data_IF_276470260301
#
_entry.id   IF_276470260301
#
_cell.length_a   1.000
_cell.length_b   1.000
_cell.length_c   1.000
_cell.angle_alpha   90.00
_cell.angle_beta   90.00
_cell.angle_gamma   90.00
#
_symmetry.space_group_name_H-M   'P 1'
#
loop_
_entity.id
_entity.type
_entity.pdbx_description
1 polymer ?
#
# COMPACT_ATOMS: atom_id res chain seq x y z
N UNK A 1 1.67 17.98 0.30
CA UNK A 1 2.46 16.65 0.45
C UNK A 1 2.07 16.28 -1.12
N UNK A 2 0.31 16.51 -1.95
CA UNK A 2 0.45 16.15 -3.00
C UNK A 2 1.15 16.62 -3.88
N UNK A 3 1.46 18.22 -3.96
CA UNK A 3 2.16 18.81 -4.98
C UNK A 3 3.95 17.48 -4.95
N UNK A 4 4.48 17.30 -3.99
CA UNK A 4 5.63 16.65 -3.50
C UNK A 4 5.54 15.05 -4.69
N UNK A 5 4.27 14.64 -4.49
CA UNK A 5 4.21 12.96 -4.86
C UNK A 5 4.01 13.05 -6.56
N UNK A 6 3.08 14.34 -6.94
CA UNK A 6 2.78 14.63 -8.25
C UNK A 6 4.29 14.97 -9.37
N UNK A 7 5.18 15.90 -8.67
CA UNK A 7 5.98 16.42 -8.99
C UNK A 7 7.32 15.17 -9.33
N UNK A 8 7.46 14.05 -8.17
CA UNK A 8 7.94 13.06 -8.02
C UNK A 8 7.53 12.19 -9.07
N UNK A 9 6.33 11.80 -9.43
CA UNK A 9 5.75 10.79 -10.34
C UNK A 9 5.59 11.77 -11.60
N UNK A 10 6.12 13.29 -11.47
CA UNK A 10 5.83 13.71 -13.13
C UNK A 10 7.15 12.98 -14.07
N UNK A 11 8.19 12.84 -13.79
CA UNK A 11 9.27 12.13 -14.36
C UNK A 11 8.89 10.99 -15.23
N UNK A 12 9.83 10.67 -16.36
CA UNK A 12 9.55 9.76 -17.36
C UNK A 12 9.66 8.19 -16.62
N UNK A 13 10.37 7.77 -15.82
CA UNK A 13 10.97 7.08 -15.13
C UNK A 13 10.01 6.32 -14.01
N UNK A 14 9.75 5.04 -13.84
CA UNK A 14 8.87 4.43 -12.71
C UNK A 14 9.98 4.69 -11.21
N UNK A 15 9.41 6.12 -10.46
CA UNK A 15 10.09 5.83 -9.34
C UNK A 15 10.38 5.05 -8.30
N UNK A 16 9.10 4.10 -8.25
CA UNK A 16 9.13 2.90 -7.22
C UNK A 16 9.68 1.57 -8.48
N UNK A 17 10.04 1.64 -9.49
CA UNK A 17 9.92 0.17 -10.74
C UNK A 17 8.28 -0.10 -10.50
N UNK A 18 8.65 -1.41 -11.63
CA UNK A 18 7.06 -1.52 -12.10
C UNK A 18 6.98 -2.82 -11.75
N UNK A 19 8.08 -3.60 -10.93
CA UNK A 19 7.49 -5.06 -10.08
C UNK A 19 6.90 -5.03 -9.26
N UNK A 20 6.04 -5.87 -8.52
CA UNK A 20 5.42 -5.57 -7.44
C UNK A 20 6.27 -6.00 -6.30
N UNK A 21 5.86 -5.37 -5.46
CA UNK A 21 6.72 -5.05 -3.94
C UNK A 21 6.90 -6.85 -3.70
N UNK A 22 7.93 -7.57 -2.97
CA UNK A 22 8.61 -8.49 -2.89
C UNK A 22 7.62 -9.59 -2.11
N UNK A 23 6.83 -8.44 -0.70
CA UNK A 23 5.61 -9.36 0.10
C UNK A 23 4.86 -9.71 -0.67
N UNK A 24 4.45 -8.79 -1.13
CA UNK A 24 2.99 -8.91 -2.16
C UNK A 24 3.11 -10.10 -3.15
N UNK A 25 4.24 -10.34 -3.72
CA UNK A 25 4.52 -11.08 -4.55
C UNK A 25 4.50 -12.94 -3.62
N UNK A 26 4.94 -12.98 -2.59
CA UNK A 26 5.06 -13.52 -1.92
C UNK A 26 3.65 -14.38 -1.21
N UNK A 27 2.40 -13.62 -1.30
CA UNK A 27 1.26 -14.04 -1.16
C UNK A 27 0.72 -14.63 -1.96
N UNK A 28 -0.22 -15.83 -1.06
CA UNK A 28 -0.88 -16.56 -2.34
C UNK A 28 -2.62 -15.64 -2.47
N UNK A 29 -2.44 -14.76 -3.26
CA UNK A 29 -3.39 -14.47 -3.53
C UNK A 29 -4.77 -14.79 -4.50
N UNK A 30 -5.79 -15.13 -4.58
CA UNK A 30 -6.76 -15.81 -4.98
C UNK A 30 -7.08 -15.23 -6.16
N UNK A 31 -7.96 -15.64 -7.15
CA UNK A 31 -8.48 -14.94 -8.54
C UNK A 31 -9.79 -14.61 -8.29
N UNK A 32 -10.68 -13.21 -9.25
CA UNK A 32 -11.79 -13.24 -8.90
C UNK A 32 -11.98 -12.07 -7.33
N UNK A 33 -11.20 -11.64 -7.01
CA UNK A 33 -11.25 -10.94 -5.73
C UNK A 33 -11.85 -9.19 -6.03
N UNK A 34 -12.05 -8.53 -4.95
CA UNK A 34 -12.68 -7.31 -5.58
C UNK A 34 -11.19 -7.22 -4.32
N UNK A 35 -10.57 -6.31 -5.39
CA UNK A 35 -8.93 -5.52 -4.48
C UNK A 35 -9.38 -3.87 -3.99
N UNK A 36 -8.72 -3.65 -3.13
CA UNK A 36 -8.24 -1.91 -2.61
C UNK A 36 -6.82 -1.90 -2.25
N UNK A 37 -5.89 -1.17 -3.44
CA UNK A 37 -4.67 -0.70 -3.18
C UNK A 37 -4.75 0.84 -2.54
N UNK A 38 -4.40 0.94 -1.61
CA UNK A 38 -4.02 2.92 -0.96
C UNK A 38 -2.95 3.07 -0.91
N UNK A 39 -2.65 4.01 -1.21
CA UNK A 39 -1.68 5.16 -1.78
C UNK A 39 -0.73 4.59 -2.87
N UNK A 40 -1.33 3.70 -3.84
CA UNK A 40 -0.39 2.95 -4.47
C UNK A 40 0.56 3.72 -5.52
N UNK A 41 0.39 4.73 -5.96
CA UNK A 41 1.19 5.49 -6.98
C UNK A 41 0.76 5.57 -8.04
N UNK A 42 2.04 4.72 -8.52
CA UNK A 42 2.42 4.39 -10.20
C UNK A 42 1.93 2.63 -9.79
N UNK A 43 1.41 2.12 -9.31
CA UNK A 43 0.43 1.06 -9.67
C UNK A 43 1.59 -0.06 -9.82
N UNK A 44 2.37 -0.47 -9.83
CA UNK A 44 3.05 -1.65 -9.46
C UNK A 44 2.29 -2.60 -8.81
N UNK A 45 2.11 -2.68 -7.72
CA UNK A 45 0.91 -3.86 -6.75
C UNK A 45 -0.32 -4.20 -7.69
N UNK A 46 -0.96 -3.00 -7.62
CA UNK A 46 -2.42 -2.90 -8.50
C UNK A 46 -2.44 -3.64 -9.71
N UNK A 47 -1.02 -3.72 -10.51
CA UNK A 47 -1.44 -3.96 -11.60
C UNK A 47 -0.87 -5.65 -11.59
N UNK A 48 -0.28 -6.03 -10.81
CA UNK A 48 0.25 -7.28 -10.23
C UNK A 48 -1.12 -7.89 -9.98
N UNK A 49 -1.64 -7.94 -9.06
CA UNK A 49 -2.89 -8.20 -8.31
C UNK A 49 -3.69 -8.32 -9.67
N UNK A 50 -4.20 -7.83 -10.43
CA UNK A 50 -4.96 -7.31 -11.70
C UNK A 50 -4.42 -8.69 -12.60
N UNK A 51 -3.08 -8.86 -13.09
CA UNK A 51 -2.62 -10.06 -13.44
C UNK A 51 -2.79 -11.20 -13.24
N UNK A 52 -3.31 -11.65 -12.37
CA UNK A 52 -3.78 -12.75 -11.12
C UNK A 52 -5.14 -13.05 -11.09
N UNK A 53 -5.88 -11.94 -12.48
CA UNK A 53 -7.13 -11.94 -12.82
C UNK A 53 -8.02 -11.93 -11.67
N UNK A 54 -7.70 -10.50 -10.88
CA UNK A 54 -8.64 -10.06 -9.80
C UNK A 54 -9.53 -8.32 -10.37
N UNK A 55 -10.39 -7.75 -9.90
CA UNK A 55 -11.10 -6.26 -10.06
C UNK A 55 -10.36 -5.67 -9.06
N UNK A 56 -9.42 -5.08 -9.48
CA UNK A 56 -8.55 -3.81 -8.68
C UNK A 56 -9.18 -2.41 -9.05
N UNK A 57 -8.82 -1.73 -7.56
CA UNK A 57 -9.32 -0.22 -7.61
C UNK A 57 -7.95 0.14 -6.77
N UNK A 58 -7.45 0.80 -7.29
CA UNK A 58 -6.36 2.24 -6.89
C UNK A 58 -6.81 3.32 -5.95
N UNK A 59 -6.37 3.65 -4.92
CA UNK A 59 -6.61 4.66 -4.35
C UNK A 59 -5.44 5.77 -4.28
N UNK A 60 -5.07 6.96 -4.63
CA UNK A 60 -3.86 7.72 -4.81
C UNK A 60 -4.24 9.32 -4.76
N UNK A 61 -4.04 9.86 -4.32
CA UNK A 61 -4.08 11.49 -4.38
C UNK A 61 -2.98 11.95 -5.39
N UNK A 62 -1.90 11.87 -6.05
CA UNK A 62 -1.88 12.07 -7.49
C UNK A 62 -2.09 11.54 -8.61
N UNK A 63 -2.77 12.42 -9.26
CA UNK A 63 -3.07 12.40 -10.55
C UNK A 63 -1.78 11.61 -11.51
N UNK A 64 -0.83 12.11 -11.52
CA UNK A 64 0.05 11.52 -12.56
C UNK A 64 0.63 10.09 -11.61
N UNK A 65 0.22 9.67 -11.01
CA UNK A 65 0.47 8.47 -10.53
C UNK A 65 -0.04 7.30 -10.77
N UNK A 66 -1.71 8.14 -11.04
CA UNK A 66 -2.86 7.27 -11.78
C UNK A 66 -2.19 7.55 -13.16
N UNK A 67 -2.00 8.38 -13.55
CA UNK A 67 -1.43 8.24 -15.28
C UNK A 67 -0.94 7.22 -15.50
N UNK A 68 0.31 6.89 -14.61
CA UNK A 68 1.27 5.67 -14.84
C UNK A 68 1.07 5.01 -14.33
N UNK A 69 -0.58 4.21 -13.59
CA UNK A 69 -0.97 3.17 -13.25
C UNK A 69 -1.45 3.12 -14.49
N UNK A 70 -2.29 3.77 -15.12
CA UNK A 70 -3.11 3.59 -16.49
C UNK A 70 -2.16 2.55 -17.56
N UNK A 71 -1.01 3.64 -17.70
CA UNK A 71 -0.22 3.17 -18.70
C UNK A 71 0.63 1.62 -18.57
N UNK A 72 0.83 1.45 -17.11
CA UNK A 72 1.54 0.26 -16.32
C UNK A 72 0.37 -0.69 -16.76
N UNK A 73 -0.82 -0.41 -16.17
CA UNK A 73 -2.04 -1.57 -16.71
C UNK A 73 -1.94 -1.91 -17.91
N UNK A 74 -2.08 -1.07 -19.22
CA UNK A 74 -2.45 -1.24 -20.51
C UNK A 74 -0.76 -1.75 -21.00
N UNK A 75 0.21 -1.75 -20.65
CA UNK A 75 1.47 -2.54 -21.09
C UNK A 75 1.05 -3.82 -20.31
N UNK A 76 0.47 -4.22 -19.45
CA UNK A 76 0.55 -5.53 -18.96
C UNK A 76 -1.01 -6.00 -19.27
N UNK A 77 -2.05 -5.53 -20.09
CA UNK A 77 -2.99 -6.25 -20.72
C UNK A 77 -3.65 -5.89 -19.67
N UNK A 78 -3.75 -5.60 -18.79
CA UNK A 78 -4.97 -5.51 -17.51
C UNK A 78 -5.55 -4.29 -17.32
N UNK A 79 -6.46 -4.01 -16.52
CA UNK A 79 -7.17 -3.28 -16.30
C UNK A 79 -7.01 -2.84 -14.72
N UNK A 80 -7.15 -1.47 -14.34
CA UNK A 80 -6.75 -1.16 -12.85
C UNK A 80 -8.01 0.39 -12.84
N UNK A 81 -8.85 0.13 -11.84
CA UNK A 81 -9.35 1.40 -11.85
C UNK A 81 -9.13 2.47 -11.02
N UNK A 82 -8.35 3.25 -11.05
CA UNK A 82 -7.77 4.07 -10.42
C UNK A 82 -8.51 5.73 -10.25
N UNK A 83 -8.80 6.09 -8.52
CA UNK A 83 -9.40 6.98 -7.78
C UNK A 83 -8.43 8.04 -7.16
N UNK A 84 -8.71 9.18 -8.05
CA UNK A 84 -7.92 10.62 -7.49
C UNK A 84 -8.49 10.66 -6.03
N UNK A 85 -7.92 10.62 -5.35
CA UNK A 85 -8.41 10.78 -3.88
C UNK A 85 -7.49 11.40 -2.85
N UNK A 86 -7.98 12.19 -1.74
CA UNK A 86 -6.99 12.34 -0.58
C UNK A 86 -7.66 11.39 0.33
N UNK A 87 -7.18 10.36 1.10
CA UNK A 87 -7.48 9.09 1.76
C UNK A 87 -7.59 9.98 3.42
N UNK A 88 -7.24 11.49 3.79
CA UNK A 88 -8.13 11.95 4.51
C UNK A 88 -9.25 12.44 5.05
N UNK A 89 -9.95 12.47 3.48
CA UNK A 89 -11.18 12.76 3.76
C UNK A 89 -12.26 11.52 2.40
N UNK A 90 -11.79 10.12 1.77
CA UNK A 90 -12.06 9.14 1.34
C UNK A 90 -12.71 8.90 2.42
N UNK A 91 -14.22 8.17 2.09
CA UNK A 91 -15.11 7.46 2.90
C UNK A 91 -15.33 6.21 1.91
N UNK A 92 -14.40 4.54 2.85
CA UNK A 92 -14.49 3.61 1.86
C UNK A 92 -16.22 3.07 2.17
N UNK A 93 -16.46 2.21 0.95
CA UNK A 93 -17.66 1.33 0.68
C UNK A 93 -17.57 0.29 2.17
N UNK A 94 -18.37 0.07 3.05
CA UNK A 94 -18.63 -0.75 3.76
C UNK A 94 -18.63 -1.93 3.15
N UNK A 95 -18.07 -3.52 3.85
CA UNK A 95 -18.41 -4.95 2.99
C UNK A 95 -17.93 -4.90 1.81
N UNK A 96 -17.51 -4.21 1.12
CA UNK A 96 -17.23 -4.35 -0.05
C UNK A 96 -16.07 -5.17 -0.89
N UNK A 97 -14.76 -4.92 0.05
CA UNK A 97 -13.68 -5.39 -0.19
C UNK A 97 -13.17 -6.50 0.26
N UNK A 98 -12.78 -7.72 -0.96
CA UNK A 98 -12.46 -9.23 -0.44
C UNK A 98 -10.38 -9.11 0.20
N UNK A 99 -9.94 -7.98 -0.20
CA UNK A 99 -8.48 -7.72 0.35
C UNK A 99 -7.90 -6.59 0.15
N UNK A 100 -7.49 -6.13 0.92
CA UNK A 100 -6.82 -3.80 1.18
C UNK A 100 -5.20 -4.38 0.98
N UNK A 101 -4.54 -3.80 0.09
CA UNK A 101 -3.61 -3.84 0.47
C UNK A 101 -2.71 -2.08 0.35
N UNK A 102 -1.85 -2.65 1.41
CA UNK A 102 -1.40 -0.97 1.53
C UNK A 102 0.41 -1.30 1.87
N UNK A 103 1.17 -0.76 0.39
CA UNK A 103 2.64 -1.08 0.01
C UNK A 103 3.29 0.27 0.56
N UNK A 104 4.33 0.60 1.40
CA UNK A 104 4.75 1.47 2.02
C UNK A 104 4.02 2.97 1.81
N UNK A 105 2.47 2.62 2.09
CA UNK A 105 1.70 4.15 2.76
C UNK A 105 2.13 4.36 4.04
N UNK A 106 2.78 5.30 4.13
CA UNK A 106 2.75 5.95 5.05
C UNK A 106 2.00 7.57 5.41
N UNK A 107 1.44 7.43 6.46
CA UNK A 107 0.76 8.87 6.85
C UNK A 107 1.10 9.25 8.29
N UNK A 108 0.58 10.79 7.78
CA UNK A 108 0.24 11.26 9.34
C UNK A 108 -0.22 10.93 10.21
N UNK A 109 -0.64 11.67 11.53
CA UNK A 109 -1.30 10.64 12.53
C UNK A 109 -3.14 10.94 12.10
N UNK A 110 -3.19 12.07 12.12
CA UNK A 110 -5.12 12.30 11.19
C UNK A 110 -5.28 11.33 10.32
N UNK A 111 -4.39 11.12 9.08
CA UNK A 111 -4.79 10.11 8.14
C UNK A 111 -5.01 8.87 8.84
N UNK A 112 -3.88 8.80 9.61
CA UNK A 112 -3.91 6.83 9.87
C UNK A 112 -5.38 6.92 11.14
N UNK A 113 -5.39 7.78 11.46
CA UNK A 113 -6.98 7.91 12.51
C UNK A 113 -7.78 7.77 11.75
N UNK A 114 -8.07 8.77 10.65
CA UNK A 114 -9.13 8.30 9.63
C UNK A 114 -9.24 7.34 9.07
N UNK A 115 -8.27 6.38 8.16
CA UNK A 115 -8.20 5.19 7.41
C UNK A 115 -8.42 3.80 7.64
N UNK A 116 -7.84 3.96 9.03
CA UNK A 116 -7.77 2.27 9.52
C UNK A 116 -9.28 1.88 10.06
N UNK A 117 -9.82 2.77 10.92
CA UNK A 117 -11.23 2.07 11.28
C UNK A 117 -12.02 1.61 10.11
N UNK A 118 -11.87 2.75 8.42
CA UNK A 118 -12.29 2.31 7.93
C UNK A 118 -12.32 1.01 6.52
N UNK A 119 -11.01 0.95 6.78
CA UNK A 119 -10.42 0.18 5.71
C UNK A 119 -10.92 -1.57 6.97
N UNK A 120 -10.81 -1.61 8.22
CA UNK A 120 -11.71 -2.79 8.51
C UNK A 120 -12.96 -2.67 8.32
N UNK A 121 -13.77 -1.50 8.03
CA UNK A 121 -15.42 -1.48 7.81
C UNK A 121 -15.68 -1.97 6.35
N UNK A 122 -14.70 -1.47 5.41
CA UNK A 122 -14.65 -1.92 4.11
C UNK A 122 -14.17 -3.36 3.97
N UNK A 123 -13.69 -3.89 4.63
CA UNK A 123 -13.26 -5.72 4.30
C UNK A 123 -14.13 -6.01 4.83
N UNK A 124 -14.85 -7.15 3.73
CA UNK A 124 -16.02 -8.29 3.41
C UNK A 124 -15.51 -9.32 5.37
N UNK A 125 -16.53 -9.94 5.57
CA UNK A 125 -16.18 -10.95 6.29
C UNK A 125 -15.59 -12.15 5.92
N UNK A 126 -14.47 -12.45 6.64
CA UNK A 126 -13.50 -13.44 5.47
C UNK A 126 -12.16 -12.25 4.89
N UNK A 127 -12.30 -10.92 4.53
CA UNK A 127 -11.37 -10.58 3.87
C UNK A 127 -10.20 -10.20 4.51
N UNK A 128 -8.98 -10.00 3.92
CA UNK A 128 -7.79 -9.52 4.69
C UNK A 128 -7.20 -8.21 3.92
N UNK A 129 -6.32 -8.05 5.56
CA UNK A 129 -5.28 -6.26 5.16
C UNK A 129 -3.93 -7.45 5.07
N UNK A 130 -3.49 -6.67 3.75
CA UNK A 130 -2.22 -7.28 3.68
C UNK A 130 -1.19 -5.81 3.68
N UNK A 131 -0.20 -5.36 4.17
CA UNK A 131 0.44 -4.44 4.60
C UNK A 131 2.20 -4.64 4.42
N UNK A 132 3.33 -3.96 3.72
CA UNK A 132 4.27 -4.14 4.34
C UNK A 132 4.56 -1.83 4.23
N UNK A 133 4.91 -1.65 5.24
CA UNK A 133 5.37 -0.38 5.95
C UNK A 133 6.64 -0.25 6.19
N UNK A 134 7.20 0.42 6.28
CA UNK A 134 8.84 0.97 6.95
C UNK A 134 8.48 0.88 8.64
N UNK A 135 9.54 0.39 9.24
CA UNK A 135 9.38 1.07 10.53
C UNK A 135 9.99 1.73 11.15
N UNK A 136 9.99 1.96 12.34
CA UNK A 136 10.64 3.70 12.80
C UNK A 136 11.90 3.25 12.52
N UNK A 137 12.48 2.13 12.88
CA UNK A 137 14.51 1.68 12.97
C UNK A 137 14.39 2.36 11.10
N UNK A 138 13.99 2.56 10.31
CA UNK A 138 14.02 3.29 9.30
C UNK A 138 14.79 4.14 9.33
N UNK A 139 14.81 4.93 10.07
CA UNK A 139 15.24 6.41 10.41
C UNK A 139 16.97 5.40 10.45
N UNK A 140 17.53 4.90 10.37
CA UNK A 140 19.45 4.40 11.14
C UNK A 140 19.66 4.06 9.66
N UNK A 141 18.95 3.62 8.81
CA UNK A 141 19.42 3.48 7.17
C UNK A 141 19.63 4.22 6.26
N UNK A 142 18.58 5.11 6.17
CA UNK A 142 18.76 6.23 5.00
C UNK A 142 18.46 5.86 3.70
N UNK A 143 18.00 4.62 3.28
CA UNK A 143 18.03 3.84 2.34
C UNK A 143 16.90 4.07 1.34
N UNK A 144 15.85 5.15 2.03
CA UNK A 144 14.26 5.06 1.77
C UNK A 144 13.33 5.61 3.05
N UNK A 145 12.42 5.63 2.30
CA UNK A 145 11.02 5.99 3.39
C UNK A 145 11.00 7.34 3.75
N UNK A 146 10.26 7.47 4.65
CA UNK A 146 9.89 8.85 5.25
C UNK A 146 10.88 9.06 6.30
N UNK A 147 11.59 10.25 6.68
CA UNK A 147 12.36 11.09 7.42
C UNK A 147 12.30 11.40 8.45
N UNK A 148 10.66 11.50 8.64
CA UNK A 148 9.89 11.63 10.14
C UNK A 148 9.46 10.58 10.87
N UNK A 149 9.31 10.37 12.09
CA UNK A 149 9.20 9.35 12.80
C UNK A 149 7.67 8.95 12.94
N UNK A 150 7.11 10.30 13.23
CA UNK A 150 6.00 10.40 12.72
C UNK A 150 5.02 9.68 11.95
N UNK A 151 5.58 9.59 10.43
CA UNK A 151 4.98 8.77 8.70
C UNK A 151 5.79 7.44 9.21
N UNK A 152 6.39 7.13 10.00
CA UNK A 152 6.37 5.64 10.39
C UNK A 152 5.63 4.77 11.71
N UNK A 153 5.87 3.53 10.92
CA UNK A 153 4.74 2.35 12.30
C UNK A 153 5.96 2.14 13.11
N UNK A 154 5.08 1.93 14.23
CA UNK A 154 5.85 0.92 15.46
C UNK A 154 5.28 0.02 14.82
N UNK A 155 6.02 -1.21 16.12
CA UNK A 155 5.20 -2.92 15.68
C UNK A 155 3.91 -2.82 16.91
N UNK A 156 4.08 -2.21 17.91
CA UNK A 156 3.47 -2.21 18.74
C UNK A 156 1.86 -1.03 18.51
N UNK A 157 2.42 -0.14 18.08
CA UNK A 157 1.61 0.68 17.26
C UNK A 157 0.89 -0.16 16.20
N UNK A 158 0.59 -0.57 15.68
CA UNK A 158 -0.19 -1.81 14.93
C UNK A 158 -0.70 -2.57 15.23
N UNK A 159 0.27 -3.13 16.12
CA UNK A 159 -0.41 -4.47 17.02
C UNK A 159 -1.83 -3.88 18.10
N UNK A 160 -1.67 -2.89 18.52
CA UNK A 160 -2.42 -2.20 19.34
C UNK A 160 -3.96 -1.73 18.57
N UNK A 161 -3.57 -1.06 17.57
CA UNK A 161 -4.11 -0.70 16.35
C UNK A 161 -5.53 -1.82 15.78
N UNK A 162 -4.91 -2.72 15.11
CA UNK A 162 -5.42 -3.77 14.70
C UNK A 162 -6.14 -4.96 15.51
N UNK A 163 -5.60 -5.59 16.67
CA UNK A 163 -6.15 -6.40 17.45
C UNK A 163 -7.13 -6.15 17.98
N UNK A 164 -7.47 -5.14 17.94
CA UNK A 164 -9.33 -4.22 18.22
C UNK A 164 -10.05 -4.89 17.43
N UNK A 165 -9.94 -5.34 16.21
CA UNK A 165 -10.29 -5.04 15.42
C UNK A 165 -10.38 -6.79 14.50
N UNK A 166 -9.77 -6.96 14.04
CA UNK A 166 -9.01 -8.19 13.49
C UNK A 166 -9.38 -9.61 14.07
N UNK A 167 -10.01 -10.56 13.37
CA UNK A 167 -9.60 -11.96 14.20
C UNK A 167 -8.56 -12.54 14.39
N UNK A 168 -7.45 -12.33 13.12
CA UNK A 168 -6.54 -12.72 13.07
C UNK A 168 -5.10 -12.01 12.82
N UNK A 169 -4.07 -11.71 13.59
CA UNK A 169 -3.05 -10.67 12.93
C UNK A 169 -1.87 -11.51 13.43
N UNK A 170 -0.77 -10.85 12.15
CA UNK A 170 0.25 -11.63 12.17
C UNK A 170 1.16 -10.21 11.45
N UNK A 171 2.09 -9.34 12.80
CA UNK A 171 3.31 -8.79 12.09
C UNK A 171 4.85 -9.28 12.44
N UNK A 172 5.23 -9.30 10.81
CA UNK A 172 6.46 -9.59 11.35
C UNK A 172 7.36 -8.34 11.21
N UNK A 173 8.60 -7.89 11.89
CA UNK A 173 9.79 -6.96 11.63
C UNK A 173 10.75 -7.27 10.86
N UNK A 174 11.09 -7.28 9.56
CA UNK A 174 12.15 -7.75 8.62
C UNK A 174 13.21 -7.03 8.26
N UNK A 175 14.24 -7.45 8.51
CA UNK A 175 15.16 -6.37 8.03
C UNK A 175 15.70 -7.29 6.46
N UNK A 176 15.94 -6.52 5.35
CA UNK A 176 15.65 -6.55 3.92
C UNK A 176 16.42 -5.57 3.32
N UNK A 177 17.37 -6.16 2.21
CA UNK A 177 17.34 -5.47 1.21
C UNK A 177 16.72 -5.29 0.11
N UNK A 178 15.96 -4.07 -0.11
CA UNK A 178 14.76 -3.32 -0.61
C UNK A 178 15.33 -3.26 -2.29
N UNK A 179 14.89 -3.27 -3.10
CA UNK A 179 15.62 -2.96 -4.21
C UNK A 179 14.08 -2.45 -5.55
N UNK A 180 13.56 -1.10 -5.35
CA UNK A 180 12.12 -1.09 -5.67
C UNK A 180 11.98 0.63 -6.09
N UNK A 181 13.03 0.79 -7.41
CA UNK A 181 13.05 1.86 -7.58
C UNK A 181 14.17 2.83 -7.50
N UNK A 182 14.20 4.13 -7.80
CA UNK A 182 15.45 4.46 -7.33
C UNK A 182 15.42 5.01 -6.18
N UNK A 183 14.11 5.02 -5.09
CA UNK A 183 14.12 6.09 -4.03
C UNK A 183 13.91 4.42 -2.64
N UNK A 184 13.66 3.52 -3.16
CA UNK A 184 13.62 2.59 -2.06
C UNK A 184 15.19 1.57 -2.44
N UNK A 185 16.18 1.48 -2.09
CA UNK A 185 17.46 0.75 -2.60
C UNK A 185 18.42 0.69 -1.08
N UNK A 186 18.65 -0.28 -0.84
CA UNK A 186 19.19 -0.73 -0.04
C UNK A 186 18.85 -1.73 1.36
N UNK A 187 19.83 -1.54 2.62
CA UNK A 187 18.96 -2.12 3.59
C UNK A 187 17.90 -1.40 4.58
N UNK A 188 16.71 -2.28 4.40
CA UNK A 188 15.74 -1.71 5.14
C UNK A 188 15.27 -2.59 6.41
N UNK A 189 14.24 -1.81 7.28
CA UNK A 189 13.44 -2.40 8.31
C UNK A 189 12.00 -2.32 8.05
N UNK A 190 11.64 -3.06 8.01
CA UNK A 190 10.21 -3.36 7.26
C UNK A 190 9.04 -3.97 8.50
N UNK A 191 8.08 -3.86 8.45
CA UNK A 191 6.94 -4.62 9.24
C UNK A 191 5.58 -4.75 8.22
N UNK A 192 5.87 -6.53 8.31
CA UNK A 192 5.30 -6.89 7.02
C UNK A 192 3.91 -7.96 8.12
N UNK A 193 2.59 -7.07 7.02
CA UNK A 193 1.14 -7.10 8.36
C UNK A 193 0.38 -8.05 6.83
N UNK A 194 0.13 -9.44 7.95
CA UNK A 194 -1.70 -10.08 7.55
C UNK A 194 -2.47 -10.03 8.86
N UNK A 195 -3.86 -9.50 8.18
CA UNK A 195 -4.95 -9.53 8.77
C UNK A 195 -6.03 -9.91 8.32
N UNK A 196 -6.62 -10.65 9.26
CA UNK A 196 -8.14 -11.34 8.55
C UNK A 196 -9.13 -11.02 9.90
N UNK A 197 -10.07 -10.26 8.73
CA UNK A 197 -11.44 -9.59 9.44
C UNK A 197 -12.79 -10.93 9.83
#
# INVERSE_FOLDING_TARGET
MKEFWNERYAEEAYAYGQEANDFIKAQQIGTGLKVLCLAEGEGRNAVYIASLGNDVTCIDYSQEGLQKTARLAQMNGVQVTGICEDLSQTQLQQEHWDLIVGVFAHFPAHVKEHIWPQVFAALKPGGQLLMEVYDQEQLRFGTGGPQHLDLLYGKEELEALLTKQFNSIQIEKIYRDVHEGVYHNGAAATLQVRALK
#
